data_IF_246804466357
#
_entry.id   IF_246804466357
#
_cell.length_a   1.000
_cell.length_b   1.000
_cell.length_c   1.000
_cell.angle_alpha   90.00
_cell.angle_beta   90.00
_cell.angle_gamma   90.00
#
_symmetry.space_group_name_H-M   'P 1'
#
loop_
_entity.id
_entity.type
_entity.pdbx_description
1 polymer ?
#
# COMPACT_ATOMS: atom_id res chain seq x y z
N UNK A 1 -34.14 -19.04 -24.06
CA UNK A 1 -34.01 -20.16 -24.82
C UNK A 1 -34.64 -21.47 -24.43
N UNK A 2 -34.75 -22.12 -23.61
CA UNK A 2 -35.05 -23.37 -23.27
C UNK A 2 -36.91 -23.64 -22.66
N UNK A 3 -37.16 -22.30 -21.86
CA UNK A 3 -38.91 -21.69 -21.30
C UNK A 3 -39.49 -20.98 -22.73
N UNK A 4 -38.75 -20.37 -23.74
CA UNK A 4 -39.03 -19.40 -24.64
C UNK A 4 -39.55 -20.44 -25.89
N UNK A 5 -38.44 -20.99 -26.29
CA UNK A 5 -38.67 -21.95 -27.49
C UNK A 5 -38.88 -23.36 -27.78
N UNK A 6 -38.82 -24.21 -26.68
CA UNK A 6 -38.51 -25.51 -26.24
C UNK A 6 -36.44 -26.28 -26.89
N UNK A 7 -35.72 -25.29 -26.95
CA UNK A 7 -34.61 -25.44 -27.13
C UNK A 7 -34.06 -27.07 -27.34
N UNK A 8 -34.13 -27.71 -26.10
CA UNK A 8 -33.84 -29.24 -26.50
C UNK A 8 -34.71 -30.29 -26.09
N UNK A 9 -36.23 -29.51 -26.53
CA UNK A 9 -37.38 -30.36 -26.74
C UNK A 9 -37.31 -30.67 -28.06
N UNK A 10 -37.17 -29.41 -28.74
CA UNK A 10 -37.02 -29.98 -30.14
C UNK A 10 -35.70 -30.31 -31.14
N UNK A 11 -36.26 -31.83 -31.97
CA UNK A 11 -35.03 -32.49 -32.06
C UNK A 11 -33.80 -31.19 -33.24
N UNK A 12 -34.56 -30.74 -33.68
CA UNK A 12 -33.80 -29.92 -34.61
C UNK A 12 -32.67 -28.94 -33.88
N UNK A 13 -33.06 -28.30 -33.20
CA UNK A 13 -32.61 -27.23 -32.32
C UNK A 13 -31.43 -28.21 -31.72
N UNK A 14 -31.84 -29.05 -31.33
CA UNK A 14 -30.43 -30.05 -30.50
C UNK A 14 -29.63 -30.33 -31.37
N UNK A 15 -29.74 -30.58 -33.14
CA UNK A 15 -29.07 -30.82 -33.46
C UNK A 15 -28.17 -29.88 -33.74
N UNK A 16 -28.87 -28.75 -34.09
CA UNK A 16 -28.19 -27.00 -34.11
C UNK A 16 -27.13 -27.24 -33.01
N UNK A 17 -27.10 -27.32 -32.08
CA UNK A 17 -26.18 -27.30 -30.54
C UNK A 17 -25.07 -28.19 -31.02
N UNK A 18 -25.48 -29.44 -31.72
CA UNK A 18 -24.34 -30.31 -31.92
C UNK A 18 -23.48 -29.42 -32.89
N UNK A 19 -23.48 -28.86 -33.61
CA UNK A 19 -22.46 -27.78 -34.18
C UNK A 19 -22.14 -26.40 -33.88
N UNK A 20 -23.11 -25.74 -32.81
CA UNK A 20 -22.65 -24.19 -32.12
C UNK A 20 -21.39 -24.84 -31.30
N UNK A 21 -21.84 -26.10 -30.40
CA UNK A 21 -20.50 -26.69 -29.56
C UNK A 21 -18.89 -26.51 -29.68
N UNK A 22 -18.73 -27.10 -30.91
CA UNK A 22 -17.82 -27.09 -31.67
C UNK A 22 -17.43 -25.75 -32.15
N UNK A 23 -18.06 -24.68 -32.47
CA UNK A 23 -17.89 -23.42 -32.83
C UNK A 23 -17.70 -22.30 -31.89
N UNK A 24 -18.13 -23.03 -31.10
CA UNK A 24 -17.79 -21.68 -29.80
C UNK A 24 -16.39 -22.15 -28.88
N UNK A 25 -16.59 -23.53 -28.99
CA UNK A 25 -14.94 -23.81 -28.71
C UNK A 25 -13.52 -23.55 -29.34
N UNK A 26 -13.83 -23.77 -30.58
CA UNK A 26 -12.62 -23.37 -31.75
C UNK A 26 -12.60 -21.76 -31.64
N UNK A 27 -13.92 -21.02 -31.50
CA UNK A 27 -13.65 -19.44 -31.78
C UNK A 27 -13.33 -19.18 -30.32
N UNK A 28 -13.71 -19.37 -28.76
CA UNK A 28 -13.16 -19.17 -27.93
C UNK A 28 -11.44 -19.79 -27.50
N UNK A 29 -11.11 -20.80 -28.30
CA UNK A 29 -9.48 -20.98 -28.43
C UNK A 29 -8.87 -20.10 -29.59
N UNK A 30 -9.76 -19.77 -30.36
CA UNK A 30 -8.53 -18.98 -31.12
C UNK A 30 -8.52 -17.29 -31.24
N UNK A 31 -9.73 -16.67 -30.37
CA UNK A 31 -9.88 -15.15 -30.53
C UNK A 31 -10.08 -15.11 -28.95
N UNK A 32 -10.77 -16.08 -28.05
CA UNK A 32 -10.95 -15.54 -26.37
C UNK A 32 -12.05 -14.86 -26.45
N UNK A 33 -13.20 -14.98 -27.30
CA UNK A 33 -14.45 -14.57 -27.58
C UNK A 33 -15.01 -15.46 -28.71
N UNK A 34 -16.52 -15.37 -28.90
CA UNK A 34 -17.02 -15.83 -29.52
C UNK A 34 -18.52 -14.85 -29.56
N UNK A 35 -19.23 -14.39 -30.34
CA UNK A 35 -20.91 -13.86 -30.68
C UNK A 35 -21.28 -14.79 -31.86
N UNK A 36 -21.99 -15.95 -31.44
CA UNK A 36 -23.15 -16.36 -32.37
C UNK A 36 -24.39 -16.56 -32.18
N UNK A 37 -25.57 -15.36 -33.21
CA UNK A 37 -26.93 -15.76 -33.37
C UNK A 37 -27.24 -17.22 -33.18
N UNK A 38 -28.21 -17.60 -32.61
CA UNK A 38 -28.55 -18.70 -32.14
C UNK A 38 -29.75 -19.11 -32.55
N UNK A 39 -30.52 -18.11 -32.90
CA UNK A 39 -32.10 -17.91 -33.44
C UNK A 39 -32.40 -16.44 -33.48
N UNK A 40 -33.58 -15.71 -34.28
CA UNK A 40 -33.70 -14.40 -34.46
C UNK A 40 -33.97 -13.35 -32.82
N UNK A 41 -33.47 -14.30 -31.81
CA UNK A 41 -33.94 -13.10 -30.54
C UNK A 41 -32.96 -13.66 -29.42
N UNK A 42 -32.11 -15.17 -29.91
CA UNK A 42 -30.63 -15.48 -28.90
C UNK A 42 -29.58 -15.06 -29.34
N UNK A 43 -29.08 -14.43 -29.36
CA UNK A 43 -27.45 -14.01 -29.55
C UNK A 43 -26.22 -14.56 -28.06
N UNK A 44 -25.48 -16.18 -28.11
CA UNK A 44 -24.96 -16.23 -27.31
C UNK A 44 -23.47 -15.16 -27.62
N UNK A 45 -22.90 -14.71 -26.40
CA UNK A 45 -22.04 -13.39 -26.33
C UNK A 45 -21.41 -14.23 -25.24
N UNK A 46 -19.88 -14.47 -25.32
CA UNK A 46 -18.94 -15.32 -25.02
C UNK A 46 -17.57 -14.64 -24.86
N UNK A 47 -17.09 -14.33 -23.61
CA UNK A 47 -15.61 -13.93 -23.26
C UNK A 47 -14.65 -14.01 -22.75
N UNK A 48 -13.63 -15.01 -22.88
CA UNK A 48 -12.50 -15.16 -21.65
C UNK A 48 -11.78 -14.31 -21.46
N UNK A 49 -11.61 -13.78 -20.32
CA UNK A 49 -11.26 -12.95 -19.35
C UNK A 49 -9.84 -13.54 -18.65
N UNK A 50 -8.73 -13.13 -19.52
CA UNK A 50 -7.48 -13.87 -18.26
C UNK A 50 -7.61 -13.87 -16.76
N UNK A 51 -7.82 -14.83 -15.36
CA UNK A 51 -7.76 -14.20 -14.47
C UNK A 51 -6.39 -14.01 -14.03
N UNK A 52 -6.44 -12.92 -13.81
CA UNK A 52 -5.14 -12.16 -13.40
C UNK A 52 -4.84 -12.35 -11.87
N UNK A 53 -3.84 -12.66 -11.07
CA UNK A 53 -3.88 -12.83 -9.85
C UNK A 53 -4.44 -11.51 -8.64
N UNK A 54 -5.00 -11.76 -7.98
CA UNK A 54 -5.09 -10.96 -6.71
C UNK A 54 -3.97 -9.69 -6.28
N UNK A 55 -3.96 -8.82 -6.80
CA UNK A 55 -2.49 -7.92 -6.19
C UNK A 55 -2.54 -7.60 -4.74
N UNK A 56 -0.88 -7.74 -4.35
CA UNK A 56 -0.95 -7.61 -2.85
C UNK A 56 -1.44 -6.13 -2.15
N UNK A 57 -2.21 -6.20 -1.02
CA UNK A 57 -2.13 -4.97 -0.48
C UNK A 57 -1.31 -3.56 -0.64
N UNK A 58 -1.64 -2.57 -0.74
CA UNK A 58 -1.06 -0.95 -1.32
C UNK A 58 -0.60 -0.37 -0.29
N UNK A 59 0.06 -0.08 -0.41
CA UNK A 59 0.55 0.67 1.58
C UNK A 59 0.99 2.07 1.54
N UNK A 60 0.68 3.40 2.18
CA UNK A 60 0.75 4.16 2.58
C UNK A 60 2.18 5.18 1.86
N UNK A 61 3.64 4.10 2.22
CA UNK A 61 4.69 4.26 2.01
C UNK A 61 5.15 4.06 1.28
N UNK A 62 4.46 3.07 0.07
CA UNK A 62 5.31 2.75 -1.01
C UNK A 62 4.96 3.76 -2.38
N UNK A 63 6.05 3.47 -3.23
CA UNK A 63 5.83 4.59 -4.43
C UNK A 63 5.50 3.46 -5.63
N UNK A 64 4.27 4.25 -6.19
CA UNK A 64 4.08 3.74 -7.92
C UNK A 64 4.98 4.14 -8.50
N UNK A 65 5.58 3.04 -9.72
CA UNK A 65 6.25 3.73 -10.76
C UNK A 65 5.72 2.76 -11.93
N UNK A 66 5.06 3.76 -13.27
CA UNK A 66 5.00 3.47 -14.08
C UNK A 66 5.79 2.46 -15.10
N UNK A 67 5.56 0.96 -15.68
CA UNK A 67 6.00 0.37 -16.32
C UNK A 67 5.62 0.64 -17.89
N UNK A 68 5.14 0.76 -17.87
CA UNK A 68 3.55 1.41 -19.08
C UNK A 68 3.36 3.19 -19.12
N UNK A 69 3.23 2.98 -20.60
CA UNK A 69 2.88 4.58 -20.69
C UNK A 69 1.86 4.66 -20.20
N UNK A 70 1.35 5.65 -19.36
CA UNK A 70 0.10 5.65 -18.57
C UNK A 70 -0.98 6.48 -19.36
N UNK A 71 -0.17 7.56 -20.17
CA UNK A 71 -0.75 8.83 -20.80
C UNK A 71 -0.87 8.18 -21.77
N UNK A 72 -0.19 7.52 -22.72
CA UNK A 72 -0.64 6.45 -24.28
C UNK A 72 -1.74 6.26 -23.89
N UNK A 73 -1.98 5.46 -22.45
CA UNK A 73 -3.07 4.76 -22.39
C UNK A 73 -4.62 5.34 -21.89
N UNK A 74 -4.52 6.49 -21.24
CA UNK A 74 -5.44 7.22 -21.17
C UNK A 74 -6.00 8.27 -21.88
N UNK A 75 -5.32 8.22 -23.37
CA UNK A 75 -5.73 8.79 -24.48
C UNK A 75 -7.23 7.84 -25.28
N UNK A 76 -6.55 6.87 -25.04
CA UNK A 76 -7.38 5.64 -25.95
C UNK A 76 -8.72 5.00 -25.01
N UNK A 77 -9.38 5.71 -24.32
CA UNK A 77 -10.71 4.94 -23.40
C UNK A 77 -10.68 5.94 -22.41
N UNK A 78 -12.08 5.33 -22.20
CA UNK A 78 -12.76 6.73 -20.87
C UNK A 78 -12.72 5.80 -19.39
N UNK A 79 -11.22 6.60 -19.42
CA UNK A 79 -10.54 6.56 -18.00
C UNK A 79 -11.44 6.39 -16.63
N UNK A 80 -11.75 6.07 -15.92
CA UNK A 80 -12.09 6.56 -14.56
C UNK A 80 -11.26 8.10 -14.15
N UNK A 81 -12.05 9.01 -13.57
CA UNK A 81 -11.28 10.53 -13.09
C UNK A 81 -10.85 10.53 -12.12
N UNK A 82 -11.01 9.43 -11.13
CA UNK A 82 -9.81 9.59 -10.38
C UNK A 82 -8.91 8.83 -10.72
N UNK A 83 -8.29 7.77 -11.37
CA UNK A 83 -7.23 7.50 -12.46
C UNK A 83 -6.88 9.03 -12.72
N UNK A 84 -7.20 9.60 -13.60
CA UNK A 84 -7.26 10.70 -14.74
C UNK A 84 -6.33 11.64 -13.56
N UNK A 85 -7.10 11.74 -12.35
CA UNK A 85 -6.39 12.84 -11.53
C UNK A 85 -5.09 12.13 -10.79
N UNK A 86 -5.29 10.87 -10.67
CA UNK A 86 -3.85 10.13 -10.20
C UNK A 86 -2.70 10.19 -10.58
N UNK A 87 -2.86 9.69 -12.29
CA UNK A 87 -2.13 9.18 -13.25
C UNK A 87 -0.89 10.51 -13.12
N UNK A 88 -0.69 11.76 -13.38
CA UNK A 88 0.04 12.97 -13.46
C UNK A 88 0.63 12.12 -12.33
N UNK A 89 0.46 12.84 -11.24
CA UNK A 89 1.17 12.73 -9.78
C UNK A 89 1.73 11.01 -9.62
N UNK A 90 1.76 9.88 -10.74
CA UNK A 90 2.45 9.07 -11.00
C UNK A 90 3.99 8.72 -11.49
N UNK A 91 5.10 9.07 -11.00
CA UNK A 91 6.54 10.18 -11.29
C UNK A 91 7.20 8.98 -10.93
N UNK A 92 7.11 7.76 -9.70
CA UNK A 92 8.17 7.30 -9.49
C UNK A 92 9.21 8.24 -8.63
N UNK A 93 8.48 8.96 -7.77
CA UNK A 93 9.75 9.26 -6.91
C UNK A 93 8.23 9.29 -5.80
N UNK A 94 7.01 10.09 -5.89
CA UNK A 94 6.39 10.15 -4.75
C UNK A 94 5.41 8.94 -4.16
N UNK A 95 5.30 8.74 -3.03
CA UNK A 95 4.81 7.65 -2.10
C UNK A 95 3.10 7.91 -2.27
N UNK A 96 2.43 6.66 -2.28
CA UNK A 96 0.95 6.90 -2.49
C UNK A 96 0.37 7.98 -1.38
N UNK A 97 0.54 8.37 -0.27
CA UNK A 97 -0.02 9.19 0.74
C UNK A 97 0.34 10.50 0.52
N UNK A 98 1.70 10.77 -0.23
CA UNK A 98 1.77 12.23 -0.68
C UNK A 98 1.24 12.30 -2.06
N UNK A 99 0.92 11.39 -3.16
CA UNK A 99 0.01 11.49 -4.18
C UNK A 99 -1.55 11.81 -3.47
N UNK A 100 -2.07 11.65 -2.79
CA UNK A 100 -3.16 11.52 -1.80
C UNK A 100 -3.48 13.28 -1.32
N UNK A 101 -2.17 13.63 -1.01
CA UNK A 101 -2.19 15.15 -0.54
C UNK A 101 -2.18 15.95 -1.48
N UNK A 102 -1.04 15.68 -2.79
CA UNK A 102 -0.99 16.38 -3.86
C UNK A 102 -1.84 16.64 -5.23
N UNK A 103 -2.86 15.20 -5.14
CA UNK A 103 -3.78 15.24 -5.91
C UNK A 103 -5.35 15.62 -5.62
N UNK A 104 -5.46 15.90 -4.22
CA UNK A 104 -6.64 16.37 -3.35
C UNK A 104 -7.86 14.82 -3.58
N UNK A 105 -6.86 14.01 -3.32
CA UNK A 105 -7.71 12.48 -3.38
C UNK A 105 -7.80 11.64 -2.09
N UNK A 106 -8.73 11.19 -1.63
CA UNK A 106 -8.66 10.33 -0.04
C UNK A 106 -7.65 9.23 -0.52
N UNK A 107 -7.04 8.85 0.34
CA UNK A 107 -5.91 7.56 0.26
C UNK A 107 -6.22 6.21 0.34
N UNK A 108 -7.67 5.90 0.69
CA UNK A 108 -8.61 5.25 0.86
C UNK A 108 -9.23 4.66 -1.06
N UNK A 109 -9.62 5.73 -1.95
CA UNK A 109 -9.55 5.88 -2.98
C UNK A 109 -7.93 5.95 -4.08
N UNK A 110 -7.21 6.32 -3.96
CA UNK A 110 -5.80 6.35 -3.68
C UNK A 110 -5.17 5.08 -4.06
N UNK A 111 -5.17 4.17 -2.88
CA UNK A 111 -5.11 3.21 -2.67
C UNK A 111 -5.81 1.93 -3.83
N UNK A 112 -7.10 2.22 -3.63
CA UNK A 112 -7.63 1.51 -4.10
C UNK A 112 -7.31 1.88 -5.96
N UNK A 113 -7.38 2.73 -6.84
CA UNK A 113 -6.81 2.86 -8.17
C UNK A 113 -5.60 2.53 -8.24
N UNK A 114 -4.04 2.74 -7.45
CA UNK A 114 -2.91 1.84 -7.72
C UNK A 114 -3.10 0.57 -7.15
N UNK A 115 -3.81 0.07 -6.66
CA UNK A 115 -4.10 -1.42 -6.98
C UNK A 115 -4.82 -2.17 -8.03
N UNK A 116 -5.55 -1.13 -8.78
CA UNK A 116 -6.59 -2.08 -10.35
C UNK A 116 -5.18 -1.54 -10.89
N UNK A 117 -4.32 -0.50 -11.19
CA UNK A 117 -3.31 -0.09 -12.09
C UNK A 117 -2.45 -1.15 -11.69
N UNK A 118 -2.11 -1.88 -10.60
CA UNK A 118 -1.36 -3.35 -10.58
C UNK A 118 -1.47 -4.38 -11.02
N UNK A 119 -3.09 -4.64 -10.78
CA UNK A 119 -3.78 -5.46 -11.55
C UNK A 119 -3.16 -6.38 -12.91
N UNK A 120 -3.78 -4.85 -13.31
CA UNK A 120 -3.47 -4.74 -14.78
C UNK A 120 -1.49 -4.55 -15.61
N UNK A 121 -0.82 -4.66 -14.54
CA UNK A 121 0.75 -4.61 -14.48
C UNK A 121 0.88 -3.18 -15.60
N UNK A 122 0.17 -1.90 -15.17
CA UNK A 122 0.37 -0.84 -15.67
C UNK A 122 1.25 -0.35 -14.78
N UNK A 123 1.75 -0.58 -13.39
CA UNK A 123 2.22 0.34 -12.36
C UNK A 123 2.92 -1.11 -11.51
N UNK A 124 4.15 -0.80 -10.79
CA UNK A 124 4.85 -1.57 -9.66
C UNK A 124 5.32 -0.72 -8.68
N UNK A 125 5.13 -1.45 -7.64
CA UNK A 125 5.25 -0.65 -6.33
C UNK A 125 6.63 -0.79 -5.78
N UNK A 126 7.70 0.13 -5.33
CA UNK A 126 8.75 0.52 -4.71
C UNK A 126 8.57 0.84 -3.53
N UNK A 127 9.84 0.94 -2.93
CA UNK A 127 10.51 1.56 -1.40
C UNK A 127 10.57 3.28 -2.15
N UNK A 128 10.61 3.75 -1.15
CA UNK A 128 10.95 5.14 -1.44
C UNK A 128 12.32 5.08 -1.01
N UNK A 129 12.48 5.61 -2.11
CA UNK A 129 14.46 6.18 -2.20
C UNK A 129 14.61 7.15 -1.53
N UNK A 130 15.60 6.77 -0.35
CA UNK A 130 16.70 8.05 0.92
C UNK A 130 18.05 7.67 1.03
N UNK A 131 18.93 9.11 0.97
CA UNK A 131 20.01 8.37 0.93
C UNK A 131 20.23 7.74 2.28
N UNK A 132 19.52 7.60 3.39
CA UNK A 132 19.96 7.22 4.86
C UNK A 132 19.87 5.19 4.51
N UNK A 133 18.82 5.09 3.81
CA UNK A 133 18.61 3.60 3.30
C UNK A 133 20.00 2.76 3.18
N UNK A 134 19.32 1.63 2.81
CA UNK A 134 20.53 0.40 3.07
C UNK A 134 19.81 -0.57 2.04
N UNK A 135 20.68 -1.16 0.76
CA UNK A 135 20.25 -2.25 0.00
C UNK A 135 21.11 -3.04 -0.10
N UNK A 136 20.74 -4.13 -0.24
CA UNK A 136 21.44 -5.53 -0.77
C UNK A 136 21.17 -6.00 -2.18
N UNK A 137 22.23 -6.21 -2.87
CA UNK A 137 21.97 -7.07 -4.15
C UNK A 137 21.16 -8.84 -3.08
N UNK A 138 20.38 -8.97 -4.36
CA UNK A 138 19.89 -10.35 -4.63
C UNK A 138 20.53 -11.48 -6.08
N UNK A 139 20.59 -12.54 -6.09
CA UNK A 139 20.96 -13.60 -7.10
C UNK A 139 20.11 -13.50 -7.92
N UNK A 140 19.12 -12.87 -8.23
CA UNK A 140 18.37 -11.93 -9.37
C UNK A 140 19.32 -11.75 -10.25
N UNK A 141 20.65 -10.70 -9.46
CA UNK A 141 21.29 -10.00 -10.75
C UNK A 141 21.97 -11.24 -11.46
N UNK A 142 22.06 -12.11 -11.74
CA UNK A 142 22.36 -13.12 -12.65
C UNK A 142 21.89 -12.92 -14.08
N UNK A 143 20.27 -12.83 -13.87
CA UNK A 143 19.35 -12.38 -14.93
C UNK A 143 20.42 -11.28 -15.83
N UNK A 144 20.35 -10.27 -15.28
CA UNK A 144 20.80 -9.07 -15.62
C UNK A 144 21.93 -9.23 -16.92
N UNK A 145 23.13 -10.05 -15.90
CA UNK A 145 24.14 -10.84 -16.98
C UNK A 145 23.70 -11.16 -17.87
N UNK A 146 22.85 -12.26 -17.85
CA UNK A 146 22.45 -12.87 -19.42
C UNK A 146 21.61 -12.23 -20.67
N UNK A 147 20.63 -11.25 -19.77
CA UNK A 147 19.55 -10.67 -20.82
C UNK A 147 20.51 -9.64 -21.50
N UNK A 148 21.00 -9.76 -22.60
CA UNK A 148 21.39 -8.20 -23.53
C UNK A 148 20.60 -6.80 -23.55
N UNK A 149 19.40 -7.12 -23.74
CA UNK A 149 18.09 -6.47 -23.64
C UNK A 149 17.44 -5.52 -22.71
N UNK A 150 17.99 -6.57 -21.35
CA UNK A 150 17.78 -5.96 -20.12
C UNK A 150 18.88 -4.94 -19.92
N UNK A 151 20.43 -5.27 -20.47
CA UNK A 151 21.28 -4.20 -20.56
C UNK A 151 21.25 -3.09 -20.82
N UNK A 152 20.72 -2.86 -21.97
CA UNK A 152 20.66 -2.28 -22.82
C UNK A 152 19.57 -0.99 -22.63
N UNK A 153 18.47 -1.46 -21.83
CA UNK A 153 17.38 -0.92 -20.97
C UNK A 153 17.90 -0.35 -19.79
N UNK A 154 18.69 -0.90 -18.89
CA UNK A 154 19.56 -0.34 -17.86
C UNK A 154 19.98 0.63 -18.28
N UNK A 155 21.41 0.39 -19.05
CA UNK A 155 21.77 2.01 -19.53
C UNK A 155 21.65 2.89 -19.83
N UNK A 156 20.21 2.86 -20.69
CA UNK A 156 19.33 3.95 -21.25
C UNK A 156 18.56 4.29 -20.20
N UNK A 157 18.30 3.74 -18.97
CA UNK A 157 17.66 4.13 -17.74
C UNK A 157 17.74 4.88 -16.95
N UNK A 158 19.30 4.46 -16.75
CA UNK A 158 20.01 4.75 -15.49
C UNK A 158 20.91 5.71 -15.64
N UNK A 159 20.80 6.71 -16.95
CA UNK A 159 21.95 7.45 -17.66
C UNK A 159 21.73 9.04 -17.13
N UNK A 160 22.16 9.89 -16.94
CA UNK A 160 22.23 11.34 -16.59
C UNK A 160 21.32 11.97 -17.95
N UNK A 161 20.75 12.46 -18.12
CA UNK A 161 20.09 13.24 -18.99
C UNK A 161 20.83 14.20 -19.98
N UNK A 162 21.21 13.60 -21.03
CA UNK A 162 22.51 14.58 -22.04
C UNK A 162 24.01 13.54 -22.05
N UNK A 163 24.14 12.61 -21.20
CA UNK A 163 25.40 12.18 -21.64
C UNK A 163 24.93 10.50 -22.10
N UNK A 164 26.15 10.05 -22.75
CA UNK A 164 26.76 8.64 -23.18
C UNK A 164 25.86 7.49 -22.32
N UNK A 165 25.54 6.35 -22.74
CA UNK A 165 25.40 5.56 -21.72
C UNK A 165 26.28 4.91 -20.68
N UNK A 166 27.09 4.61 -19.70
CA UNK A 166 28.07 4.12 -19.23
C UNK A 166 27.82 2.21 -19.68
N UNK A 167 29.12 2.14 -19.72
CA UNK A 167 29.03 0.56 -20.06
C UNK A 167 28.89 -0.04 -19.00
N UNK A 168 27.67 -1.56 -19.96
CA UNK A 168 27.67 -2.69 -18.67
C UNK A 168 28.63 -3.13 -17.69
N UNK A 169 29.52 -3.31 -17.85
CA UNK A 169 30.39 -3.84 -17.13
C UNK A 169 30.97 -3.10 -15.92
N UNK A 170 30.52 -1.53 -15.50
CA UNK A 170 30.55 -0.31 -14.62
C UNK A 170 29.50 -0.65 -14.37
N UNK A 171 28.22 -0.58 -14.54
CA UNK A 171 26.71 -0.84 -14.14
C UNK A 171 26.67 -2.22 -13.24
N UNK A 172 27.34 -3.33 -13.47
CA UNK A 172 27.54 -4.26 -13.05
C UNK A 172 28.15 -4.26 -12.18
N UNK A 173 29.83 -3.79 -12.35
CA UNK A 173 30.51 -4.19 -11.00
C UNK A 173 29.91 -3.00 -9.99
N UNK A 174 29.17 -1.92 -9.95
CA UNK A 174 28.26 -1.34 -8.90
C UNK A 174 26.87 -1.58 -8.23
N UNK A 175 26.29 -2.51 -9.30
CA UNK A 175 25.39 -3.32 -8.40
C UNK A 175 26.20 -4.70 -7.51
N UNK A 176 26.80 -5.12 -7.74
CA UNK A 176 27.88 -6.18 -7.17
C UNK A 176 28.54 -5.51 -6.29
N UNK A 177 29.26 -3.80 -6.03
CA UNK A 177 29.35 -3.25 -5.04
C UNK A 177 28.31 -2.91 -3.86
N UNK A 178 27.19 -2.56 -4.46
CA UNK A 178 26.12 -2.57 -3.18
C UNK A 178 26.09 -3.86 -1.74
N UNK A 179 26.52 -3.05 -1.40
CA UNK A 179 26.58 -4.12 0.46
C UNK A 179 25.51 -3.65 1.27
N UNK A 180 25.07 -4.99 2.36
CA UNK A 180 23.71 -4.74 3.11
C UNK A 180 24.15 -4.09 4.64
N UNK A 181 25.75 -3.33 4.53
CA UNK A 181 26.08 -2.70 5.57
C UNK A 181 26.22 -0.79 5.21
N UNK A 182 26.12 -1.09 4.61
CA UNK A 182 26.29 0.62 3.89
C UNK A 182 25.66 1.30 3.29
N UNK A 183 25.07 2.86 3.66
CA UNK A 183 24.36 3.86 3.59
C UNK A 183 24.39 4.13 2.23
N UNK A 184 22.99 4.56 1.60
CA UNK A 184 23.11 5.01 0.47
C UNK A 184 23.95 6.22 0.16
N UNK A 185 23.95 7.21 1.04
CA UNK A 185 25.01 8.14 1.17
C UNK A 185 26.24 8.12 1.01
N UNK A 186 27.05 7.29 2.00
CA UNK A 186 28.39 6.61 2.00
C UNK A 186 28.97 5.95 0.45
N UNK A 187 27.93 5.15 0.20
CA UNK A 187 28.17 4.70 -1.74
C UNK A 187 28.24 5.63 -2.44
N UNK A 188 27.62 6.75 -2.42
CA UNK A 188 27.64 7.89 -3.52
C UNK A 188 29.10 8.73 -3.20
N UNK A 189 29.39 8.84 -1.69
CA UNK A 189 30.66 9.26 -1.72
C UNK A 189 31.92 8.40 -2.39
N UNK A 190 32.13 7.03 -1.97
CA UNK A 190 32.94 5.73 -2.02
C UNK A 190 33.22 5.87 -3.83
N UNK A 191 31.94 5.88 -4.54
CA UNK A 191 31.63 5.23 -6.06
C UNK A 191 31.68 6.87 -6.57
N UNK A 192 31.85 7.88 -6.05
CA UNK A 192 31.19 8.76 -6.83
C UNK A 192 32.08 9.61 -7.90
N UNK A 193 33.40 8.85 -8.33
CA UNK A 193 33.60 9.21 -9.70
C UNK A 193 33.25 8.01 -10.75
N UNK A 194 32.78 7.05 -10.13
CA UNK A 194 31.87 6.12 -10.87
C UNK A 194 30.52 6.07 -10.96
N UNK A 195 29.65 6.91 -10.20
CA UNK A 195 28.17 7.81 -10.58
C UNK A 195 28.09 9.22 -11.04
N UNK A 196 29.45 9.65 -11.45
CA UNK A 196 29.58 10.79 -12.86
C UNK A 196 28.27 10.64 -13.52
N UNK A 197 28.03 9.83 -14.16
CA UNK A 197 27.10 9.86 -15.64
C UNK A 197 26.14 9.10 -15.19
N UNK A 198 25.80 8.42 -13.88
CA UNK A 198 24.22 7.31 -13.47
C UNK A 198 24.09 8.60 -12.46
N UNK A 199 22.39 8.53 -12.90
CA UNK A 199 21.65 8.88 -11.87
C UNK A 199 21.46 7.96 -10.90
N UNK A 200 21.64 8.11 -10.06
CA UNK A 200 21.66 7.41 -8.39
C UNK A 200 20.20 6.58 -7.79
N UNK A 201 19.29 7.71 -8.35
CA UNK A 201 17.81 7.43 -7.76
C UNK A 201 17.22 6.13 -9.09
N UNK A 202 17.66 6.82 -10.42
CA UNK A 202 17.35 5.51 -11.02
C UNK A 202 17.95 4.28 -11.30
N UNK A 203 19.40 4.19 -10.68
CA UNK A 203 20.32 3.08 -10.59
C UNK A 203 18.91 2.34 -9.69
N UNK A 204 19.31 2.86 -8.62
CA UNK A 204 18.27 2.03 -7.41
C UNK A 204 16.96 1.66 -7.64
N UNK A 205 16.37 2.67 -8.39
CA UNK A 205 14.45 1.88 -9.07
C UNK A 205 14.93 0.85 -9.84
N UNK A 206 15.89 1.00 -10.62
CA UNK A 206 15.57 -0.06 -12.13
C UNK A 206 16.28 -1.94 -11.20
N UNK A 207 17.26 -1.59 -10.10
CA UNK A 207 17.87 -2.38 -9.53
C UNK A 207 16.21 -3.00 -8.93
N UNK A 208 15.33 -2.04 -7.99
CA UNK A 208 14.40 -2.84 -7.43
C UNK A 208 13.36 -3.20 -8.13
N UNK A 209 12.69 -2.28 -8.99
CA UNK A 209 11.78 -2.90 -9.97
C UNK A 209 12.38 -3.98 -10.61
N UNK A 210 13.18 -4.76 -11.02
CA UNK A 210 13.20 -5.86 -11.68
C UNK A 210 14.13 -6.93 -10.21
N UNK A 211 13.96 -6.45 -9.25
CA UNK A 211 14.42 -7.23 -8.06
C UNK A 211 15.93 -7.79 -7.95
N UNK A 212 16.64 -7.03 -8.65
CA UNK A 212 18.07 -7.22 -8.53
C UNK A 212 18.60 -6.72 -7.11
N UNK A 213 17.98 -5.75 -6.73
CA UNK A 213 18.57 -5.02 -5.34
C UNK A 213 17.27 -5.47 -4.45
N UNK A 214 17.35 -5.49 -3.35
CA UNK A 214 16.35 -5.85 -2.26
C UNK A 214 16.56 -4.64 -1.13
N UNK A 215 15.57 -3.48 -0.20
CA UNK A 215 15.72 -3.05 0.79
C UNK A 215 16.07 -3.57 2.48
N UNK A 216 17.20 -3.40 2.90
CA UNK A 216 16.91 -3.56 4.09
C UNK A 216 16.46 -2.36 5.08
N UNK A 217 15.40 -2.90 5.83
CA UNK A 217 14.62 -1.77 6.14
C UNK A 217 14.87 -1.84 7.55
N UNK A 218 14.77 -0.83 8.98
CA UNK A 218 15.02 -0.44 10.28
C UNK A 218 13.90 -0.15 10.49
N UNK A 219 13.65 -1.51 11.48
CA UNK A 219 12.81 -1.47 12.50
C UNK A 219 12.91 -0.76 14.47
N UNK A 220 13.01 -0.08 14.49
CA UNK A 220 12.61 0.18 16.14
C UNK A 220 11.86 -0.33 16.87
N UNK A 221 12.53 -0.97 18.16
CA UNK A 221 12.30 -1.52 18.99
C UNK A 221 12.60 -0.58 20.09
N UNK A 222 11.13 0.19 21.42
CA UNK A 222 11.73 0.43 22.19
C UNK A 222 10.92 -0.24 23.80
N UNK A 223 12.03 -0.50 23.96
CA UNK A 223 11.49 -1.74 25.18
C UNK A 223 11.48 -0.84 26.24
N UNK A 224 9.90 -0.70 26.57
CA UNK A 224 9.32 0.14 27.92
C UNK A 224 9.56 -0.86 29.00
N UNK A 225 10.39 -0.57 30.29
CA UNK A 225 10.62 -1.58 31.50
C UNK A 225 9.69 -1.66 32.25
N UNK A 226 8.55 -0.45 32.21
CA UNK A 226 7.37 -0.09 32.83
C UNK A 226 6.18 -0.58 32.34
N UNK A 227 6.03 -1.60 31.36
CA UNK A 227 4.82 -2.58 31.44
C UNK A 227 5.00 -3.68 32.59
N UNK A 228 3.91 -3.93 33.40
CA UNK A 228 4.24 -5.61 34.15
C UNK A 228 3.58 -6.33 33.42
N UNK A 229 4.39 -7.00 32.41
CA UNK A 229 4.07 -8.36 31.71
C UNK A 229 4.80 -9.17 31.17
N UNK A 230 6.22 -8.58 31.19
CA UNK A 230 7.14 -9.95 29.98
C UNK A 230 7.27 -10.70 31.47
N UNK A 231 7.17 -11.34 31.75
CA UNK A 231 7.31 -12.73 32.57
C UNK A 231 8.85 -13.56 31.87
N UNK A 232 9.85 -13.64 32.43
CA UNK A 232 10.52 -14.08 31.92
C UNK A 232 10.70 -15.57 31.28
N UNK A 233 11.13 -16.21 30.38
CA UNK A 233 10.88 -17.85 30.24
C UNK A 233 11.25 -18.75 31.26
N UNK A 234 10.39 -19.57 31.94
CA UNK A 234 11.06 -20.30 33.20
C UNK A 234 11.53 -21.33 32.60
N UNK A 235 12.23 -21.31 32.98
CA UNK A 235 13.81 -22.47 32.61
C UNK A 235 13.03 -23.46 33.55
N UNK A 236 12.43 -24.78 33.42
CA UNK A 236 11.25 -25.77 33.79
C UNK A 236 12.23 -27.00 35.03
N UNK A 237 12.29 -26.51 35.76
CA UNK A 237 13.24 -26.93 37.21
C UNK A 237 11.91 -28.37 37.79
N UNK A 238 12.22 -29.94 37.40
CA UNK A 238 10.98 -30.47 38.39
C UNK A 238 11.26 -30.19 39.64
N UNK A 239 10.36 -30.07 40.76
CA UNK A 239 10.22 -30.69 41.96
C UNK A 239 8.68 -31.54 42.13
N UNK A 240 8.63 -32.23 43.23
CA UNK A 240 7.72 -32.92 43.62
C UNK A 240 6.41 -32.69 44.41
N UNK A 241 5.60 -33.36 44.36
CA UNK A 241 4.05 -32.82 45.23
C UNK A 241 4.19 -33.42 46.53
N UNK A 242 4.26 -32.82 47.77
CA UNK A 242 4.16 -33.84 49.06
C UNK A 242 2.52 -33.82 49.20
N UNK A 243 1.47 -34.16 50.03
CA UNK A 243 0.38 -35.25 50.09
C UNK A 243 -0.48 -34.32 51.15
N UNK A 244 -1.98 -34.40 51.06
CA UNK A 244 -2.56 -34.58 51.96
C UNK A 244 -3.97 -35.38 51.87
N UNK A 245 -4.52 -36.12 52.38
CA UNK A 245 -5.26 -37.15 51.74
C UNK A 245 -6.88 -36.94 51.80
N UNK A 246 -7.62 -37.39 50.81
CA UNK A 246 -9.20 -38.23 50.93
C UNK A 246 -9.54 -39.27 50.47
N UNK A 247 -10.56 -40.40 51.12
CA UNK A 247 -10.82 -41.59 51.08
C UNK A 247 -11.19 -42.09 49.67
N UNK A 248 -11.58 -43.30 49.96
CA UNK A 248 -12.25 -44.56 49.08
C UNK A 248 -13.45 -43.67 48.31
N UNK A 249 -15.09 -44.53 47.30
CA UNK A 249 -14.53 -45.69 46.58
C UNK A 249 -14.76 -45.35 44.96
N UNK A 250 -14.20 -46.05 44.30
CA UNK A 250 -14.80 -47.08 43.79
C UNK A 250 -15.70 -47.19 42.29
N UNK A 251 -15.47 -47.76 41.14
CA UNK A 251 -16.49 -47.64 40.03
C UNK A 251 -15.32 -47.39 39.36
N UNK A 252 -15.61 -48.82 38.07
CA UNK A 252 -15.10 -48.75 36.80
C UNK A 252 -15.70 -48.26 35.26
N UNK A 253 -14.68 -48.35 34.46
CA UNK A 253 -14.98 -48.42 33.02
C UNK A 253 -15.82 -47.36 31.87
N UNK A 254 -14.44 -46.80 30.91
CA UNK A 254 -14.27 -46.99 29.78
C UNK A 254 -15.81 -46.13 28.99
N UNK A 255 -15.95 -45.29 28.58
CA UNK A 255 -16.26 -44.45 27.16
C UNK A 255 -16.09 -43.59 26.43
N UNK A 256 -16.50 -43.31 25.25
CA UNK A 256 -16.13 -42.43 24.41
C UNK A 256 -16.81 -40.89 24.38
N UNK A 257 -16.47 -39.84 23.77
CA UNK A 257 -17.70 -38.66 23.20
C UNK A 257 -16.92 -38.63 21.88
N UNK A 258 -18.09 -39.48 20.73
CA UNK A 258 -18.18 -38.16 19.33
C UNK A 258 -19.56 -37.52 19.85
N UNK A 259 -20.05 -36.48 20.21
CA UNK A 259 -20.84 -35.97 20.27
C UNK A 259 -21.24 -34.67 19.68
N UNK A 260 -21.74 -34.02 18.70
CA UNK A 260 -21.96 -32.54 18.18
C UNK A 260 -22.91 -32.28 19.38
N UNK A 261 -22.42 -30.77 19.60
CA UNK A 261 -23.41 -29.88 20.27
C UNK A 261 -23.69 -28.61 19.22
N UNK A 262 -25.25 -28.38 19.22
CA UNK A 262 -26.14 -28.40 18.40
C UNK A 262 -26.55 -26.40 19.45
N UNK A 263 -26.06 -25.40 18.91
CA UNK A 263 -26.92 -24.11 19.31
C UNK A 263 -26.87 -23.16 18.97
N UNK A 264 -28.35 -22.18 18.28
CA UNK A 264 -28.17 -21.44 17.37
C UNK A 264 -28.91 -20.21 18.31
N UNK A 265 -28.51 -19.33 18.50
CA UNK A 265 -29.04 -17.31 19.46
C UNK A 265 -30.64 -17.45 18.57
N UNK A 266 -31.68 -17.00 19.14
CA UNK A 266 -32.68 -16.97 18.81
C UNK A 266 -32.66 -15.11 18.54
N UNK A 267 -34.02 -14.85 18.26
CA UNK A 267 -34.35 -13.25 17.28
C UNK A 267 -35.22 -12.57 18.46
N UNK A 268 -35.19 -11.54 18.58
CA UNK A 268 -36.20 -10.68 18.90
C UNK A 268 -35.66 -9.48 18.97
N UNK A 269 -35.82 -7.81 18.82
CA UNK A 269 -37.03 -7.76 17.91
C UNK A 269 -37.66 -6.26 18.17
N UNK A 270 -37.04 -5.51 17.12
CA UNK A 270 -37.84 -4.25 16.94
C UNK A 270 -38.26 -2.75 17.56
N UNK A 271 -37.48 -1.74 17.39
CA UNK A 271 -38.19 -0.18 17.44
C UNK A 271 -39.32 -0.41 17.29
N UNK A 272 -40.17 1.01 17.80
CA UNK A 272 -39.69 2.51 16.95
C UNK A 272 -39.81 3.43 17.66
N UNK A 273 -39.58 4.71 16.30
CA UNK A 273 -39.81 6.31 16.01
C UNK A 273 -39.86 7.25 16.53
N UNK A 274 -39.30 8.32 16.87
CA UNK A 274 -39.73 9.84 16.39
C UNK A 274 -38.63 10.81 16.32
N UNK A 275 -38.55 11.98 16.33
CA UNK A 275 -39.64 12.80 14.81
C UNK A 275 -38.56 13.95 15.04
N UNK A 276 -39.12 14.79 13.85
CA UNK A 276 -38.47 16.26 13.32
C UNK A 276 -39.21 17.37 13.95
N UNK A 277 -38.36 18.39 13.76
CA UNK A 277 -39.44 19.76 13.40
C UNK A 277 -39.02 20.46 12.44
N UNK A 278 -39.99 21.32 11.87
CA UNK A 278 -39.92 22.43 10.82
C UNK A 278 -40.90 23.68 11.03
N UNK A 279 -40.83 24.86 10.97
CA UNK A 279 -39.73 25.61 9.67
C UNK A 279 -40.29 27.35 9.75
N UNK A 280 -39.56 28.04 9.44
CA UNK A 280 -39.76 29.51 8.63
C UNK A 280 -39.09 30.47 8.49
N UNK A 281 -39.60 30.94 7.00
CA UNK A 281 -39.19 31.98 6.33
C UNK A 281 -39.76 32.93 6.71
N UNK A 282 -39.80 34.22 5.88
CA UNK A 282 -39.39 34.96 4.96
C UNK A 282 -38.22 36.18 4.36
N UNK A 283 -37.94 36.24 3.19
CA UNK A 283 -37.72 37.30 2.03
C UNK A 283 -37.10 38.69 2.58
N UNK A 284 -36.60 38.93 1.89
CA UNK A 284 -36.10 40.88 1.93
C UNK A 284 -35.31 41.35 1.03
N UNK A 285 -34.78 41.22 -0.16
CA UNK A 285 -34.54 42.70 -1.22
C UNK A 285 -32.88 43.06 -0.58
N UNK A 286 -31.97 43.39 -1.54
CA UNK A 286 -31.50 44.60 -1.83
C UNK A 286 -29.64 45.13 -2.04
N UNK A 287 -29.47 44.67 -3.35
CA UNK A 287 -28.25 45.75 -3.88
C UNK A 287 -27.33 46.50 -3.49
N UNK A 288 -26.18 45.72 -4.40
CA UNK A 288 -25.17 46.83 -5.08
C UNK A 288 -23.89 47.78 -3.71
N UNK A 289 -22.44 47.68 -3.98
CA UNK A 289 -21.45 48.77 -3.85
C UNK A 289 -20.44 48.19 -3.05
N UNK A 290 -19.26 47.78 -3.64
CA UNK A 290 -18.38 48.89 -4.45
C UNK A 290 -17.48 49.87 -3.21
N UNK A 291 -16.78 49.34 -3.19
CA UNK A 291 -14.48 50.13 -3.19
C UNK A 291 -14.95 51.29 -1.71
N UNK A 292 -13.81 51.31 -0.91
CA UNK A 292 -13.56 52.20 0.42
C UNK A 292 -12.79 51.95 0.85
N UNK A 293 -11.21 52.41 0.39
CA UNK A 293 -9.98 52.26 1.16
C UNK A 293 -10.14 53.19 2.47
N UNK A 294 -9.26 52.85 3.09
CA UNK A 294 -9.52 53.89 4.40
C UNK A 294 -8.65 53.70 6.02
N UNK A 295 -6.93 54.37 5.76
CA UNK A 295 -6.53 54.04 6.35
C UNK A 295 -6.60 55.09 7.55
N UNK A 296 -6.28 54.53 8.96
CA UNK A 296 -6.24 55.35 9.82
C UNK A 296 -6.16 54.61 11.38
N UNK A 297 -4.77 55.04 11.83
CA UNK A 297 -4.30 54.85 12.75
C UNK A 297 -4.73 55.12 14.32
N UNK A 298 -5.01 54.66 15.57
CA UNK A 298 -4.99 55.33 16.82
C UNK A 298 -4.49 53.95 17.53
N UNK A 299 -3.54 54.79 18.85
CA UNK A 299 -3.77 53.94 19.99
C UNK A 299 -4.64 53.29 20.77
N UNK A 300 -4.92 52.00 21.32
CA UNK A 300 -5.80 52.03 22.69
C UNK A 300 -4.84 50.69 23.13
N UNK A 301 -4.59 51.43 24.62
CA UNK A 301 -3.64 49.70 25.13
C UNK A 301 -4.99 49.18 26.41
N UNK A 302 -5.52 47.94 26.57
CA UNK A 302 -5.86 47.41 26.90
C UNK A 302 -5.45 45.62 27.36
N UNK A 303 -5.44 45.42 27.97
CA UNK A 303 -4.47 44.11 28.30
C UNK A 303 -5.33 42.59 27.49
N UNK A 304 -4.67 41.87 26.71
CA UNK A 304 -4.94 40.38 26.29
C UNK A 304 -3.99 39.29 26.49
N UNK A 305 -3.22 39.62 27.45
CA UNK A 305 -1.74 38.85 27.27
C UNK A 305 -2.18 36.98 27.17
N UNK A 306 -3.37 36.51 27.95
CA UNK A 306 -3.83 35.05 28.09
C UNK A 306 -4.22 34.03 27.21
N UNK A 307 -4.69 35.14 25.94
CA UNK A 307 -4.78 34.21 24.66
C UNK A 307 -3.77 33.35 24.15
N UNK A 308 -2.41 34.27 23.77
CA UNK A 308 -1.47 33.42 23.79
C UNK A 308 -0.46 32.21 24.30
N UNK A 309 -1.57 31.41 25.48
CA UNK A 309 -0.69 30.63 25.93
C UNK A 309 -1.74 29.18 25.92
N UNK A 310 -2.77 29.16 25.38
CA UNK A 310 -3.86 28.37 25.48
C UNK A 310 -3.09 27.55 24.24
N UNK A 311 -3.37 28.51 23.17
CA UNK A 311 -2.71 28.03 21.63
C UNK A 311 -1.18 26.98 21.87
N UNK A 312 -0.08 27.93 22.38
CA UNK A 312 0.88 26.98 22.46
C UNK A 312 0.88 25.88 23.50
N UNK A 313 0.09 26.17 24.48
CA UNK A 313 -0.26 24.35 25.26
C UNK A 313 -0.58 23.58 24.52
N UNK A 314 -1.55 23.39 23.90
CA UNK A 314 -2.34 22.57 22.75
C UNK A 314 -1.15 22.09 21.75
N UNK A 315 -0.49 23.43 20.86
CA UNK A 315 0.68 22.50 20.08
C UNK A 315 1.69 21.70 20.87
N UNK A 316 1.87 22.09 22.35
CA UNK A 316 2.67 20.93 22.94
C UNK A 316 2.21 19.92 23.06
N UNK A 317 1.09 19.81 23.48
CA UNK A 317 0.08 18.78 24.15
C UNK A 317 0.43 17.67 22.72
N UNK A 318 0.06 18.34 21.77
CA UNK A 318 -0.20 17.56 20.23
C UNK A 318 1.08 17.07 20.17
N UNK A 319 2.27 17.51 20.15
CA UNK A 319 3.65 17.26 20.20
C UNK A 319 3.91 15.84 20.96
N UNK A 320 3.65 16.04 22.38
CA UNK A 320 3.98 15.16 23.19
C UNK A 320 3.04 13.83 22.95
N UNK A 321 1.99 14.09 22.56
CA UNK A 321 1.42 12.86 22.23
C UNK A 321 1.33 12.15 20.79
N UNK A 322 1.97 13.09 20.18
CA UNK A 322 2.63 12.66 18.77
C UNK A 322 3.95 11.68 19.14
N UNK A 323 5.06 12.43 19.87
CA UNK A 323 5.98 11.61 20.27
C UNK A 323 5.53 10.47 20.86
N UNK A 324 4.51 10.14 21.91
CA UNK A 324 3.63 8.90 22.56
C UNK A 324 3.43 7.68 21.60
N UNK A 325 2.40 8.38 20.42
CA UNK A 325 2.29 7.67 19.26
C UNK A 325 3.25 7.30 18.47
N UNK A 326 4.15 7.62 17.98
CA UNK A 326 5.88 7.60 17.37
C UNK A 326 6.33 6.17 18.31
N UNK A 327 6.67 6.23 19.36
CA UNK A 327 7.13 5.57 20.65
C UNK A 327 6.03 4.16 20.35
N UNK A 328 5.01 4.20 20.14
CA UNK A 328 3.86 3.02 20.44
C UNK A 328 3.80 2.51 19.34
N UNK A 329 4.64 2.74 18.08
CA UNK A 329 4.99 1.79 16.82
C UNK A 329 6.41 1.72 16.70
N UNK A 330 7.36 1.94 17.93
CA UNK A 330 8.71 1.63 17.84
C UNK A 330 8.31 0.03 18.35
N UNK A 331 7.58 -1.10 17.95
CA UNK A 331 7.70 -2.34 18.47
C UNK A 331 7.95 -3.41 17.88
N UNK A 332 9.38 -3.02 16.53
CA UNK A 332 10.00 -3.87 15.74
C UNK A 332 9.88 -4.57 14.74
N UNK A 333 7.96 -4.17 14.64
CA UNK A 333 7.05 -5.04 13.51
C UNK A 333 6.88 -3.83 12.46
N UNK A 334 6.50 -2.58 13.20
CA UNK A 334 6.74 -1.60 11.80
C UNK A 334 8.30 -1.02 11.69
N UNK A 335 8.33 -0.57 10.73
CA UNK A 335 9.69 -0.01 9.87
C UNK A 335 9.74 1.32 10.00
N UNK A 336 11.09 2.31 9.45
CA UNK A 336 10.88 3.82 9.86
C UNK A 336 9.85 4.14 8.60
N UNK A 337 10.12 4.17 7.46
CA UNK A 337 9.46 4.74 6.68
C UNK A 337 7.90 4.46 6.68
N UNK A 338 7.01 3.67 7.60
CA UNK A 338 6.00 3.22 7.72
C UNK A 338 5.15 4.21 8.52
N UNK A 339 6.32 4.55 9.72
CA UNK A 339 6.01 5.57 11.10
C UNK A 339 6.48 6.83 10.43
N UNK A 340 7.36 7.29 9.46
CA UNK A 340 7.38 8.64 8.79
C UNK A 340 6.57 9.05 8.38
N UNK A 341 5.93 8.23 6.77
CA UNK A 341 4.36 7.91 6.32
C UNK A 341 3.17 8.84 6.97
N UNK A 342 3.11 7.82 8.27
CA UNK A 342 1.72 7.86 9.07
C UNK A 342 1.50 9.06 9.71
N UNK A 343 3.18 9.62 10.26
CA UNK A 343 2.72 10.71 11.26
C UNK A 343 3.09 11.89 10.46
N UNK A 344 3.66 12.07 9.23
CA UNK A 344 4.49 12.89 8.32
C UNK A 344 5.67 13.70 8.47
N UNK A 345 6.39 12.70 9.35
CA UNK A 345 7.68 12.86 10.00
C UNK A 345 8.78 12.52 9.02
N UNK A 346 9.91 13.52 9.33
CA UNK A 346 11.72 13.24 8.37
C UNK A 346 11.66 12.01 9.27
N UNK A 347 12.56 11.23 8.49
CA UNK A 347 13.52 10.43 8.91
C UNK A 347 14.52 10.47 10.14
N UNK A 348 15.03 11.75 9.56
CA UNK A 348 16.09 12.49 11.06
C UNK A 348 15.35 12.64 12.03
N UNK A 349 14.01 13.10 12.00
CA UNK A 349 13.39 13.29 13.39
C UNK A 349 12.79 11.91 14.13
N UNK A 350 12.65 10.79 13.43
CA UNK A 350 12.28 9.30 14.22
C UNK A 350 13.84 8.37 14.47
N UNK A 351 14.83 8.86 13.45
CA UNK A 351 16.22 8.82 13.93
C UNK A 351 16.91 9.58 15.17
N UNK A 352 16.58 10.43 15.58
CA UNK A 352 16.53 11.22 16.47
C UNK A 352 15.74 10.52 18.07
N UNK A 353 14.39 10.36 17.66
CA UNK A 353 14.03 10.00 19.08
C UNK A 353 14.79 8.85 19.10
N UNK A 354 14.85 7.99 18.32
CA UNK A 354 15.67 6.62 18.97
C UNK A 354 16.90 6.41 19.33
N UNK A 355 17.73 8.11 19.08
CA UNK A 355 18.94 8.16 20.18
C UNK A 355 18.64 8.84 21.52
N UNK A 356 17.53 9.56 21.36
CA UNK A 356 17.55 10.19 22.51
C UNK A 356 16.56 9.34 23.74
N UNK A 357 15.90 8.64 23.43
CA UNK A 357 14.87 7.65 24.03
C UNK A 357 15.65 6.67 24.55
N UNK A 358 15.80 6.45 25.84
CA UNK A 358 16.39 5.18 26.50
C UNK A 358 15.69 3.90 26.53
N UNK A 359 16.77 2.96 25.83
CA UNK A 359 16.06 1.90 25.84
C UNK A 359 15.61 1.48 24.29
N UNK A 360 15.41 2.38 23.57
CA UNK A 360 15.06 1.78 22.12
C UNK A 360 16.43 1.71 21.01
N UNK A 361 16.33 0.89 20.52
CA UNK A 361 17.25 -0.04 19.78
C UNK A 361 16.73 -0.15 17.99
N UNK A 362 17.29 0.26 16.78
CA UNK A 362 17.00 -0.22 15.66
C UNK A 362 17.96 -1.42 14.99
N UNK A 363 16.96 -2.68 14.50
CA UNK A 363 17.05 -3.78 13.92
C UNK A 363 17.12 -3.74 12.30
N UNK A 364 18.02 -4.14 11.94
CA UNK A 364 17.89 -4.50 9.92
C UNK A 364 17.63 -5.52 9.51
N UNK A 365 16.50 -5.73 8.88
CA UNK A 365 16.08 -6.99 8.31
C UNK A 365 15.72 -6.89 6.98
#
# INVERSE_FOLDING_TARGET
MEKESGFLYNADKKELLGTILPQILRDLTLHGECTIPVDTANIVNLKLFPTLQDPAPVFEYQVPVAIRDLRALLENSEWDLALQQIVPFIDGVRYVKRISLEADVEIAIVKKCVRQLLYYGCVTLIDIFLHSNIYANTPKIAVLANDPKLQAECAVYISKSGHAPPSFARIFALYCSVQPSLRMSDFCVVYSESLTFIDVRRFITFGLIHGFLRRVHRYPICIDRNLPGSSPPQQQQTQQPQQQPQQQQGGQQKGRPYALSTNSPSLSGMNPISAAPTSTQPGGVGANGVSGNGAGASNGAGGNVASLTSSKRALVSKANQLEKDVLRMMDGGHHTDEICSKFLLRYTDVESTIQMTPNCFAVHK
#
